data_IF_726627047135
#
_entry.id   IF_726627047135
#
_cell.length_a   1.000
_cell.length_b   1.000
_cell.length_c   1.000
_cell.angle_alpha   90.00
_cell.angle_beta   90.00
_cell.angle_gamma   90.00
#
_symmetry.space_group_name_H-M   'P 1'
#
loop_
_entity.id
_entity.type
_entity.pdbx_description
1 polymer ?
#
# COMPACT_ATOMS: atom_id res chain seq x y z
N UNK A 1 -23.08 32.09 -17.41
CA UNK A 1 -23.76 31.15 -16.93
C UNK A 1 -22.60 30.40 -15.47
N UNK A 2 -22.56 30.74 -14.55
CA UNK A 2 -21.80 30.00 -13.50
C UNK A 2 -22.06 28.57 -13.20
N UNK A 3 -20.98 27.86 -13.45
CA UNK A 3 -21.48 26.78 -12.12
C UNK A 3 -20.55 26.80 -11.00
N UNK A 4 -20.51 26.80 -10.07
CA UNK A 4 -20.52 27.09 -8.62
C UNK A 4 -20.32 25.24 -8.36
N UNK A 5 -19.21 24.85 -8.11
CA UNK A 5 -19.10 23.95 -7.92
C UNK A 5 -17.60 23.51 -6.75
N UNK A 6 -17.94 23.55 -5.33
CA UNK A 6 -16.77 23.82 -4.04
C UNK A 6 -15.99 22.37 -4.27
N UNK A 7 -14.91 21.91 -4.69
CA UNK A 7 -14.53 21.12 -4.43
C UNK A 7 -13.04 21.41 -3.75
N UNK A 8 -12.47 22.45 -3.87
CA UNK A 8 -11.23 22.43 -3.58
C UNK A 8 -11.11 23.57 -2.74
N UNK A 9 -11.73 23.37 -1.36
CA UNK A 9 -11.08 24.68 -0.41
C UNK A 9 -9.79 24.46 0.52
N UNK A 10 -8.90 24.55 0.04
CA UNK A 10 -7.84 24.56 0.77
C UNK A 10 -7.67 25.16 2.45
N UNK A 11 -8.50 24.17 3.15
CA UNK A 11 -8.21 24.81 4.89
C UNK A 11 -6.77 24.18 5.42
N UNK A 12 -6.24 25.18 5.22
CA UNK A 12 -5.20 25.63 6.67
C UNK A 12 -6.17 25.62 7.59
N UNK A 13 -5.79 24.80 8.83
CA UNK A 13 -6.48 24.28 10.17
C UNK A 13 -5.65 23.51 10.57
N UNK A 14 -4.81 23.73 11.30
CA UNK A 14 -3.94 23.35 12.56
C UNK A 14 -5.77 22.73 13.30
N UNK A 15 -5.19 21.24 13.27
CA UNK A 15 -6.23 20.79 14.42
C UNK A 15 -6.04 18.40 14.26
N UNK A 16 -5.72 17.83 15.47
CA UNK A 16 -5.92 16.98 14.91
C UNK A 16 -7.33 15.94 15.48
N UNK A 17 -7.81 15.98 14.35
CA UNK A 17 -9.38 15.66 13.64
C UNK A 17 -9.93 14.16 14.08
N UNK A 18 -9.89 14.06 15.06
CA UNK A 18 -10.60 12.04 15.43
C UNK A 18 -12.42 12.34 15.03
N UNK A 19 -12.22 11.96 13.46
CA UNK A 19 -13.52 11.09 13.22
C UNK A 19 -13.97 9.75 13.75
N UNK A 20 -15.04 9.94 15.12
CA UNK A 20 -15.39 8.85 15.94
C UNK A 20 -16.59 8.21 15.20
N UNK A 21 -16.50 7.15 13.84
CA UNK A 21 -17.42 6.34 13.92
C UNK A 21 -17.21 4.72 14.73
N UNK A 22 -18.07 4.39 15.28
CA UNK A 22 -18.36 3.09 16.08
C UNK A 22 -16.91 2.25 16.08
N UNK A 23 -16.85 2.11 17.44
CA UNK A 23 -16.13 1.31 18.28
C UNK A 23 -14.20 0.93 17.40
N UNK A 24 -14.55 1.33 16.55
CA UNK A 24 -12.75 1.67 16.43
C UNK A 24 -12.12 3.05 16.25
N UNK A 25 -11.37 3.43 17.17
CA UNK A 25 -9.94 4.89 17.16
C UNK A 25 -9.53 4.53 15.98
N UNK A 26 -9.75 4.77 15.05
CA UNK A 26 -8.93 4.79 13.92
C UNK A 26 -7.75 6.18 14.15
N UNK A 27 -6.70 6.02 14.43
CA UNK A 27 -6.00 7.24 14.31
C UNK A 27 -5.25 7.35 13.01
N UNK A 28 -5.31 8.81 12.20
CA UNK A 28 -4.96 9.16 11.37
C UNK A 28 -3.39 9.63 11.29
N UNK A 29 -2.58 8.83 10.91
CA UNK A 29 -1.38 9.08 10.69
C UNK A 29 -1.25 10.46 9.87
N UNK A 30 -1.36 11.77 9.61
CA UNK A 30 -0.84 12.53 8.64
C UNK A 30 0.41 13.18 8.91
N UNK A 31 1.46 12.97 8.16
CA UNK A 31 2.23 13.66 8.14
C UNK A 31 2.42 14.59 6.55
N UNK A 32 2.57 15.82 6.81
CA UNK A 32 2.20 16.26 5.48
C UNK A 32 3.92 16.51 4.72
N UNK A 33 4.82 15.77 4.96
CA UNK A 33 5.97 15.09 4.41
C UNK A 33 5.74 13.39 3.55
N UNK A 34 6.14 13.81 2.81
CA UNK A 34 6.36 12.68 1.75
C UNK A 34 6.88 11.20 1.56
N UNK A 35 8.04 11.58 2.75
CA UNK A 35 9.12 10.86 3.55
C UNK A 35 9.43 10.45 4.18
N UNK A 36 9.27 9.83 5.51
CA UNK A 36 9.02 9.52 6.81
C UNK A 36 10.42 8.59 7.08
N UNK A 37 11.22 9.20 7.92
CA UNK A 37 12.77 8.39 8.00
C UNK A 37 12.52 7.53 9.01
N UNK A 38 13.06 6.25 8.85
CA UNK A 38 13.06 5.41 10.02
C UNK A 38 12.88 5.58 11.53
N UNK A 39 13.43 6.75 12.01
CA UNK A 39 13.12 6.99 13.47
C UNK A 39 11.53 7.21 13.47
N UNK A 40 10.69 8.35 12.47
CA UNK A 40 9.35 8.01 12.62
C UNK A 40 8.56 7.06 12.87
N UNK A 41 8.89 6.03 12.46
CA UNK A 41 8.29 4.82 12.49
C UNK A 41 8.32 3.90 13.90
N UNK A 42 9.70 4.11 14.27
CA UNK A 42 10.31 3.27 15.52
C UNK A 42 9.74 4.53 16.96
N UNK A 43 10.01 5.53 16.76
CA UNK A 43 9.47 6.41 18.02
C UNK A 43 8.15 7.02 17.97
N UNK A 44 7.95 7.16 16.78
CA UNK A 44 5.88 7.82 16.91
C UNK A 44 5.11 6.83 16.31
N UNK A 45 4.98 5.94 15.57
CA UNK A 45 4.04 5.01 14.79
C UNK A 45 3.76 3.88 15.76
N UNK A 46 5.13 3.14 16.23
CA UNK A 46 4.91 1.95 16.69
C UNK A 46 4.42 2.45 17.88
N UNK A 47 4.73 3.50 18.96
CA UNK A 47 4.41 3.74 20.09
C UNK A 47 2.46 3.83 20.45
N UNK A 48 2.19 4.73 19.34
CA UNK A 48 0.60 4.83 18.77
C UNK A 48 0.10 3.01 18.40
N UNK A 49 0.67 2.80 17.84
CA UNK A 49 -0.12 1.52 17.33
C UNK A 49 0.13 0.40 18.65
N UNK A 50 0.63 0.79 19.83
CA UNK A 50 0.69 -0.34 20.70
C UNK A 50 -0.15 0.24 21.67
N UNK A 51 -0.89 1.65 22.12
CA UNK A 51 -1.72 2.16 22.71
C UNK A 51 -3.13 1.70 22.03
N UNK A 52 -3.50 2.30 20.70
CA UNK A 52 -4.46 2.53 19.70
C UNK A 52 -4.85 1.19 19.22
N UNK A 53 -4.15 0.00 19.21
CA UNK A 53 -4.40 -1.44 18.10
C UNK A 53 -4.87 -1.24 16.95
N UNK A 54 -5.19 -0.23 16.25
CA UNK A 54 -5.45 0.13 15.03
C UNK A 54 -4.63 1.39 14.77
N UNK A 55 -4.29 1.97 13.76
CA UNK A 55 -3.82 2.72 12.93
C UNK A 55 -4.31 2.59 11.75
N UNK A 56 -4.40 3.93 10.95
CA UNK A 56 -4.73 4.14 9.39
C UNK A 56 -3.64 4.94 8.95
N UNK A 57 -2.52 4.19 8.41
CA UNK A 57 -1.29 5.17 7.70
C UNK A 57 -1.82 5.67 6.34
N UNK A 58 -1.82 7.11 6.13
CA UNK A 58 -1.95 7.13 4.93
C UNK A 58 -0.97 7.37 4.20
N UNK A 59 -0.65 7.33 2.62
CA UNK A 59 0.46 7.09 1.88
C UNK A 59 1.48 5.82 2.13
N UNK A 60 1.30 4.84 3.02
CA UNK A 60 2.23 3.68 3.47
C UNK A 60 2.91 3.42 2.63
N UNK A 61 2.38 3.27 1.12
CA UNK A 61 3.56 2.58 -0.09
C UNK A 61 4.73 3.82 -0.71
N UNK A 62 4.02 5.11 -0.87
CA UNK A 62 4.72 6.32 -1.01
C UNK A 62 6.03 6.50 0.34
N UNK A 63 5.24 6.61 1.43
CA UNK A 63 6.30 6.95 2.60
C UNK A 63 7.42 5.34 2.78
N UNK A 64 7.26 3.99 3.05
CA UNK A 64 7.71 2.99 2.72
C UNK A 64 8.68 3.03 1.98
N UNK A 65 8.44 2.90 0.33
CA UNK A 65 8.88 2.62 -0.89
C UNK A 65 10.11 3.61 -0.95
N UNK A 66 10.42 4.73 -0.23
CA UNK A 66 11.08 6.06 -1.17
C UNK A 66 11.95 6.61 -0.44
N UNK A 67 12.40 6.60 0.67
CA UNK A 67 12.79 7.16 2.12
C UNK A 67 14.65 7.00 2.03
N UNK A 68 14.96 6.09 0.64
CA UNK A 68 16.21 5.80 0.41
C UNK A 68 16.60 4.48 1.48
N UNK A 69 15.49 3.55 1.58
CA UNK A 69 15.52 2.48 2.49
C UNK A 69 16.66 1.34 1.79
N UNK A 70 17.51 1.08 2.90
CA UNK A 70 18.75 -0.17 2.69
C UNK A 70 18.27 -1.36 1.81
N UNK A 71 18.95 -1.64 0.96
CA UNK A 71 18.71 -2.49 -0.17
C UNK A 71 18.36 -4.00 0.98
N UNK A 72 18.80 -4.58 1.91
CA UNK A 72 18.40 -5.46 2.19
C UNK A 72 16.64 -5.24 2.73
N UNK A 73 16.37 -4.15 3.28
CA UNK A 73 14.93 -3.75 3.75
C UNK A 73 13.42 -3.90 2.40
N UNK A 74 14.21 -3.13 1.60
CA UNK A 74 13.98 -3.08 0.52
C UNK A 74 12.84 -4.47 -0.24
N UNK A 75 14.03 -5.36 -0.52
CA UNK A 75 14.29 -6.48 -0.53
C UNK A 75 12.85 -7.90 0.19
N UNK A 76 13.09 -7.38 1.53
CA UNK A 76 12.44 -8.12 2.61
C UNK A 76 10.93 -7.39 2.21
N UNK A 77 10.92 -6.27 2.32
CA UNK A 77 9.52 -5.46 2.03
C UNK A 77 8.72 -6.17 0.62
N UNK A 78 9.52 -6.16 -0.17
CA UNK A 78 9.01 -6.84 -1.98
C UNK A 78 8.59 -8.36 -1.52
N UNK A 79 9.68 -9.03 -1.02
CA UNK A 79 9.03 -10.40 -0.79
C UNK A 79 7.80 -10.70 0.36
N UNK A 80 8.01 -9.96 1.59
CA UNK A 80 6.65 -9.97 2.31
C UNK A 80 5.57 -9.72 1.36
N UNK A 81 5.38 -8.75 0.93
CA UNK A 81 4.17 -8.26 -0.28
C UNK A 81 3.86 -9.35 -1.05
N UNK A 82 5.19 -9.73 -1.80
CA UNK A 82 4.64 -10.93 -3.00
C UNK A 82 4.15 -12.08 -1.94
N UNK A 83 4.21 -12.37 -1.14
CA UNK A 83 3.94 -13.76 -0.46
C UNK A 83 2.32 -13.52 0.11
N UNK A 84 2.79 -11.92 0.13
CA UNK A 84 0.68 -11.49 1.13
C UNK A 84 0.20 -11.94 -0.58
N UNK A 85 0.30 -11.07 -1.03
CA UNK A 85 -0.14 -10.94 -2.55
C UNK A 85 -0.55 -12.14 -3.11
N UNK A 86 -1.55 -12.73 -2.80
CA UNK A 86 -1.93 -13.79 -3.73
C UNK A 86 -3.30 -13.81 -4.53
N UNK A 87 -3.15 -14.30 -5.54
CA UNK A 87 -4.86 -14.01 -6.40
C UNK A 87 -6.04 -15.25 -5.85
N UNK A 88 -7.36 -14.83 -6.09
CA UNK A 88 -7.87 -15.79 -5.33
C UNK A 88 -8.10 -17.09 -6.09
N UNK A 89 -7.88 -17.93 -5.64
CA UNK A 89 -8.32 -19.57 -6.07
C UNK A 89 -9.01 -19.54 -7.78
N UNK A 90 -9.91 -18.94 -7.68
CA UNK A 90 -10.44 -18.96 -9.01
C UNK A 90 -9.28 -18.41 -10.08
N UNK A 91 -8.37 -17.45 -9.88
CA UNK A 91 -7.82 -16.59 -11.04
C UNK A 91 -6.21 -17.48 -11.21
N UNK A 92 -5.88 -18.34 -9.96
CA UNK A 92 -4.89 -19.06 -9.68
C UNK A 92 -4.92 -20.53 -10.72
N UNK A 93 -6.34 -21.27 -10.08
CA UNK A 93 -6.77 -22.11 -11.22
C UNK A 93 -6.87 -21.87 -12.78
N UNK A 94 -7.35 -20.93 -13.24
CA UNK A 94 -7.66 -20.43 -14.56
C UNK A 94 -6.25 -20.23 -14.75
N UNK A 95 -5.09 -19.94 -14.27
CA UNK A 95 -3.68 -19.59 -14.53
C UNK A 95 -3.11 -20.42 -14.62
N UNK A 96 -3.34 -21.21 -14.16
CA UNK A 96 -2.31 -22.99 -14.29
C UNK A 96 -3.56 -23.43 -15.57
N UNK A 97 -4.37 -23.43 -15.75
CA UNK A 97 -5.14 -24.22 -17.30
C UNK A 97 -4.40 -23.66 -18.10
N UNK A 98 -4.17 -22.26 -18.26
CA UNK A 98 -4.07 -21.68 -19.24
C UNK A 98 -2.08 -22.13 -19.72
N UNK A 99 -1.72 -21.56 -18.48
CA UNK A 99 -0.04 -22.12 -18.68
C UNK A 99 0.35 -23.81 -19.18
N UNK A 100 -0.74 -24.49 -18.71
CA UNK A 100 -0.69 -25.83 -18.99
C UNK A 100 -0.65 -25.83 -20.56
N UNK A 101 -1.94 -25.14 -21.41
CA UNK A 101 -2.54 -25.22 -22.35
C UNK A 101 -1.34 -24.68 -23.32
N UNK A 102 -0.33 -23.50 -23.18
CA UNK A 102 0.47 -22.99 -23.92
C UNK A 102 2.18 -24.22 -23.98
N UNK A 103 1.88 -25.05 -22.53
CA UNK A 103 3.01 -25.66 -23.01
C UNK A 103 2.58 -26.59 -24.05
N UNK A 104 1.90 -27.17 -23.55
CA UNK A 104 1.42 -28.02 -24.31
C UNK A 104 1.30 -27.60 -26.17
N UNK A 105 0.30 -26.73 -26.39
CA UNK A 105 0.76 -26.33 -28.19
C UNK A 105 1.47 -25.59 -28.53
N UNK A 106 2.85 -24.74 -27.68
CA UNK A 106 3.88 -24.76 -27.95
C UNK A 106 5.36 -25.47 -27.68
N UNK A 107 5.19 -26.43 -28.75
CA UNK A 107 6.79 -26.92 -28.69
C UNK A 107 7.30 -26.56 -29.61
N UNK A 108 8.97 -26.21 -28.71
CA UNK A 108 9.61 -27.11 -27.65
C UNK A 108 8.83 -25.69 -26.36
N UNK A 109 8.84 -23.96 -27.07
CA UNK A 109 9.10 -23.26 -25.98
C UNK A 109 8.10 -22.15 -26.44
N UNK A 110 7.53 -21.77 -25.23
CA UNK A 110 6.62 -20.22 -25.09
C UNK A 110 7.44 -19.37 -24.59
N UNK A 111 7.21 -17.83 -25.02
CA UNK A 111 8.09 -16.33 -24.40
C UNK A 111 6.30 -15.83 -24.08
N UNK A 112 6.93 -15.69 -22.49
CA UNK A 112 6.21 -14.50 -21.60
C UNK A 112 6.52 -12.94 -21.90
N UNK A 113 5.92 -12.26 -22.71
CA UNK A 113 6.56 -10.72 -22.51
C UNK A 113 5.15 -9.94 -21.83
N UNK A 114 5.33 -8.79 -20.84
CA UNK A 114 5.00 -7.87 -20.30
C UNK A 114 5.60 -6.57 -20.75
N UNK A 115 4.77 -6.06 -21.74
CA UNK A 115 4.53 -4.70 -22.57
C UNK A 115 4.13 -3.78 -21.29
N UNK A 116 4.84 -2.85 -21.35
CA UNK A 116 4.58 -1.73 -20.00
C UNK A 116 3.48 -0.82 -21.04
#
# INVERSE_FOLDING_TARGET
MEANHPFMRRREGHGHHVRKHSRLLILLAQDDHPWSRADYYEKGEVLKLKEHKVMHITHANSRLGNNGLPSHIQKLRCKANYNALKFTPDIEELSQKLVKRLRIKSDPWYIALHLR
#
